data_IF_391813974827
#
_entry.id   IF_391813974827
#
_cell.length_a   1.000
_cell.length_b   1.000
_cell.length_c   1.000
_cell.angle_alpha   90.00
_cell.angle_beta   90.00
_cell.angle_gamma   90.00
#
_symmetry.space_group_name_H-M   'P 1'
#
loop_
_entity.id
_entity.type
_entity.pdbx_description
1 polymer ?
#
# COMPACT_ATOMS: atom_id res chain seq x y z
N UNK A 1 -17.60 -2.56 15.54
CA UNK A 1 -17.40 -3.10 14.66
C UNK A 1 -19.15 -3.78 14.21
N UNK A 2 -18.72 -3.89 12.81
CA UNK A 2 -19.98 -4.44 12.05
C UNK A 2 -20.00 -5.85 11.72
N UNK A 3 -20.55 -6.75 12.08
CA UNK A 3 -20.39 -8.47 11.98
C UNK A 3 -21.90 -8.86 11.30
N UNK A 4 -21.85 -9.67 10.28
CA UNK A 4 -22.67 -9.98 9.41
C UNK A 4 -22.97 -12.00 10.60
N UNK A 5 -23.87 -12.57 9.90
CA UNK A 5 -24.44 -14.04 10.18
C UNK A 5 -23.26 -15.04 9.48
N UNK A 6 -22.35 -14.69 8.66
CA UNK A 6 -21.36 -15.29 7.54
C UNK A 6 -21.91 -14.53 6.18
N UNK A 7 -20.47 -14.40 5.65
CA UNK A 7 -20.82 -13.86 4.28
C UNK A 7 -21.79 -14.78 3.28
N UNK A 8 -22.31 -15.38 3.37
CA UNK A 8 -23.37 -16.50 2.92
C UNK A 8 -24.33 -16.16 3.43
N UNK A 9 -24.33 -15.32 4.22
CA UNK A 9 -25.75 -15.40 5.20
C UNK A 9 -26.40 -14.09 5.12
N UNK A 10 -25.07 -12.85 5.27
CA UNK A 10 -25.41 -11.49 5.50
C UNK A 10 -24.98 -10.89 4.15
N UNK A 11 -26.01 -10.09 3.77
CA UNK A 11 -25.41 -9.35 1.98
C UNK A 11 -25.62 -7.93 2.79
N UNK A 12 -25.13 -6.85 2.40
CA UNK A 12 -25.16 -5.57 2.17
C UNK A 12 -25.09 -5.28 0.70
N UNK A 13 -26.18 -5.09 -0.07
CA UNK A 13 -26.25 -4.64 -1.23
C UNK A 13 -26.38 -3.34 -1.72
N UNK A 14 -25.52 -2.71 -2.65
CA UNK A 14 -25.87 -1.46 -3.05
C UNK A 14 -26.41 -1.50 -4.28
N UNK A 15 -27.39 -0.40 -4.42
CA UNK A 15 -28.71 -0.94 -5.76
C UNK A 15 -28.52 -0.32 -6.78
N UNK A 16 -27.78 1.15 -6.45
CA UNK A 16 -27.37 2.27 -7.70
C UNK A 16 -26.08 2.65 -7.53
N UNK A 17 -24.86 2.66 -8.98
CA UNK A 17 -23.60 3.34 -8.53
C UNK A 17 -23.66 4.70 -7.95
N UNK A 18 -22.55 4.87 -7.67
CA UNK A 18 -22.64 6.16 -6.66
C UNK A 18 -22.41 7.22 -7.51
N UNK A 19 -22.57 8.59 -7.52
CA UNK A 19 -22.33 9.47 -8.32
C UNK A 19 -20.62 9.97 -7.93
N UNK A 20 -20.54 10.88 -9.11
CA UNK A 20 -19.33 11.44 -8.98
C UNK A 20 -19.42 12.84 -7.93
N UNK A 21 -18.75 12.72 -7.19
CA UNK A 21 -18.79 14.40 -6.30
C UNK A 21 -17.64 15.25 -6.71
N UNK A 22 -16.57 15.57 -7.45
CA UNK A 22 -15.95 16.08 -8.06
C UNK A 22 -15.71 16.54 -9.78
N UNK A 23 -16.33 16.06 -10.46
CA UNK A 23 -15.78 15.19 -11.71
C UNK A 23 -15.12 14.60 -11.85
N UNK A 24 -13.95 13.70 -11.34
CA UNK A 24 -13.37 13.39 -11.74
C UNK A 24 -14.22 11.29 -11.88
N UNK A 25 -13.10 10.59 -12.54
CA UNK A 25 -13.94 9.09 -12.49
C UNK A 25 -13.82 8.47 -11.18
N UNK A 26 -12.86 8.36 -10.51
CA UNK A 26 -12.46 8.19 -9.18
C UNK A 26 -13.00 8.28 -7.82
N UNK A 27 -13.75 9.38 -7.57
CA UNK A 27 -14.12 10.14 -6.19
C UNK A 27 -15.99 10.09 -6.38
N UNK A 28 -16.07 8.58 -6.03
CA UNK A 28 -17.69 8.41 -5.76
C UNK A 28 -17.89 7.84 -4.73
N UNK A 29 -19.43 8.06 -3.48
CA UNK A 29 -19.55 7.81 -2.83
C UNK A 29 -19.25 6.40 -2.39
N UNK A 30 -18.98 5.87 -1.44
CA UNK A 30 -19.23 4.16 -0.89
C UNK A 30 -19.68 3.89 -0.13
N UNK A 31 -20.45 2.39 -0.35
CA UNK A 31 -21.21 1.73 0.03
C UNK A 31 -21.38 1.98 1.84
N UNK A 32 -19.93 2.07 2.20
CA UNK A 32 -19.73 1.75 3.85
C UNK A 32 -18.65 2.12 3.89
N UNK A 33 -18.41 3.68 5.28
CA UNK A 33 -16.61 4.04 5.37
C UNK A 33 -16.63 3.82 6.98
N UNK A 34 -15.32 4.00 7.53
CA UNK A 34 -14.86 3.98 8.70
C UNK A 34 -13.99 5.26 8.39
N UNK A 35 -14.46 6.59 8.87
CA UNK A 35 -13.90 7.63 8.35
C UNK A 35 -13.42 8.39 9.72
N UNK A 36 -12.60 9.24 9.28
CA UNK A 36 -12.48 10.67 10.67
C UNK A 36 -11.96 11.72 9.62
N UNK A 37 -13.03 12.53 9.67
CA UNK A 37 -13.44 13.84 9.23
C UNK A 37 -12.44 14.87 9.44
N UNK A 38 -11.14 15.41 8.56
CA UNK A 38 -10.87 16.91 9.56
C UNK A 38 -11.35 17.91 9.36
N UNK A 39 -11.69 18.19 10.63
CA UNK A 39 -12.05 20.01 10.59
C UNK A 39 -10.97 20.49 9.67
N UNK A 40 -10.96 21.81 9.39
CA UNK A 40 -10.28 22.91 9.11
C UNK A 40 -8.63 23.23 10.27
N UNK A 41 -9.38 22.79 11.62
CA UNK A 41 -8.59 23.59 13.10
C UNK A 41 -7.84 22.05 13.00
N UNK A 42 -7.85 20.94 12.39
CA UNK A 42 -7.59 19.74 12.57
C UNK A 42 -6.09 19.70 11.39
N UNK A 43 -6.11 20.74 10.89
CA UNK A 43 -4.19 20.83 9.77
C UNK A 43 -3.54 21.29 10.24
N UNK A 44 -3.25 19.31 10.31
CA UNK A 44 -1.24 19.39 10.42
C UNK A 44 -0.82 19.94 11.82
N UNK A 45 -0.61 19.20 12.72
CA UNK A 45 -0.43 19.44 14.11
C UNK A 45 1.13 19.52 14.07
N UNK A 46 2.15 19.74 13.40
CA UNK A 46 3.22 19.90 13.61
C UNK A 46 3.87 19.74 15.08
N UNK A 47 4.26 18.27 15.90
CA UNK A 47 4.41 18.59 16.93
C UNK A 47 5.98 18.99 17.26
N UNK A 48 7.22 18.58 16.34
CA UNK A 48 8.38 18.81 16.72
C UNK A 48 8.99 18.52 15.42
N UNK A 49 10.39 18.87 15.45
CA UNK A 49 11.89 18.79 14.29
C UNK A 49 12.69 17.05 14.98
N UNK A 50 12.55 16.74 13.47
CA UNK A 50 13.69 15.25 14.39
C UNK A 50 15.10 15.96 13.80
N UNK A 51 16.44 15.93 14.69
CA UNK A 51 17.09 16.52 14.79
C UNK A 51 18.85 16.03 14.50
N UNK A 52 18.48 14.31 14.54
CA UNK A 52 19.36 13.77 14.40
C UNK A 52 19.41 12.48 13.30
N UNK A 53 20.58 11.94 12.46
CA UNK A 53 20.94 10.79 11.53
C UNK A 53 19.88 9.59 12.29
N UNK A 54 19.02 8.53 11.83
CA UNK A 54 18.77 7.63 12.19
C UNK A 54 18.45 6.81 10.79
N UNK A 55 18.82 5.52 11.09
CA UNK A 55 18.98 4.35 9.61
C UNK A 55 17.65 3.61 9.65
N UNK A 56 17.04 3.19 8.95
CA UNK A 56 16.33 2.34 8.33
C UNK A 56 16.00 1.50 9.13
N UNK A 57 15.13 0.57 9.90
CA UNK A 57 15.05 -0.62 11.12
C UNK A 57 15.65 0.22 12.70
N UNK A 58 15.80 1.41 12.56
CA UNK A 58 16.03 1.69 13.55
C UNK A 58 14.43 2.33 14.47
N UNK A 59 14.41 2.18 15.71
CA UNK A 59 13.38 2.32 17.08
C UNK A 59 13.63 3.79 17.36
N UNK A 60 14.56 4.49 17.09
CA UNK A 60 15.04 5.31 18.07
C UNK A 60 15.23 6.81 16.85
N UNK A 61 14.68 7.63 17.45
CA UNK A 61 14.97 9.52 17.09
C UNK A 61 15.32 10.42 17.98
N UNK A 62 15.69 11.20 17.43
CA UNK A 62 16.03 12.76 18.35
C UNK A 62 15.19 13.41 17.59
N UNK A 63 14.85 14.08 18.75
CA UNK A 63 14.03 15.59 18.94
C UNK A 63 14.00 16.43 19.13
N UNK A 64 13.87 18.16 18.27
CA UNK A 64 14.37 18.93 18.79
C UNK A 64 13.43 19.21 20.43
N UNK A 65 11.93 18.69 20.63
CA UNK A 65 11.49 19.10 21.80
C UNK A 65 10.82 17.60 22.09
N UNK A 66 10.84 17.01 22.93
CA UNK A 66 9.49 15.91 23.20
C UNK A 66 7.57 16.59 24.61
N UNK A 67 8.23 17.75 24.46
CA UNK A 67 7.32 18.47 25.66
C UNK A 67 5.72 18.29 24.76
N UNK A 68 5.17 17.95 23.60
CA UNK A 68 4.55 17.69 23.30
C UNK A 68 3.91 16.26 22.98
N UNK A 69 4.88 15.34 23.01
CA UNK A 69 4.70 13.63 23.17
C UNK A 69 4.16 13.35 24.37
N UNK A 70 3.69 11.85 23.97
CA UNK A 70 2.94 11.43 25.05
C UNK A 70 3.18 9.30 24.79
N UNK A 71 3.49 9.08 25.99
CA UNK A 71 3.66 7.16 26.02
C UNK A 71 2.47 6.86 25.24
N UNK A 72 2.69 5.85 23.82
CA UNK A 72 1.17 5.61 23.60
C UNK A 72 0.45 6.50 22.65
N UNK A 73 1.02 7.28 22.39
CA UNK A 73 0.85 8.32 21.56
C UNK A 73 0.83 8.40 20.32
N UNK A 74 0.01 8.01 18.89
CA UNK A 74 0.38 8.40 17.57
C UNK A 74 1.20 9.26 17.03
N UNK A 75 2.13 8.96 16.54
CA UNK A 75 2.70 9.74 15.13
C UNK A 75 3.22 9.76 14.04
N UNK A 76 2.95 10.77 13.09
CA UNK A 76 3.64 10.60 11.73
C UNK A 76 4.68 11.20 11.51
N UNK A 77 5.77 10.43 11.35
CA UNK A 77 7.34 10.54 10.88
C UNK A 77 7.22 11.09 9.47
N UNK A 78 7.94 12.31 8.92
CA UNK A 78 6.69 13.13 7.41
C UNK A 78 8.47 13.48 7.10
N UNK A 79 8.52 13.50 6.18
CA UNK A 79 9.67 14.28 5.33
C UNK A 79 8.76 14.69 3.86
N UNK A 80 8.54 16.07 4.28
CA UNK A 80 7.82 17.27 3.54
C UNK A 80 8.43 17.58 2.27
N UNK A 81 8.74 16.70 1.08
CA UNK A 81 9.16 17.40 0.18
C UNK A 81 10.58 17.65 -0.13
N UNK A 82 11.84 16.64 -0.06
CA UNK A 82 12.93 16.95 0.16
C UNK A 82 13.74 16.90 -1.47
N UNK A 83 13.95 18.30 -1.82
CA UNK A 83 14.36 18.89 -3.44
C UNK A 83 15.39 18.40 -3.64
N UNK A 84 16.42 18.19 -2.71
CA UNK A 84 17.77 18.00 -2.85
C UNK A 84 18.06 17.38 -4.30
N UNK A 85 18.54 17.47 -5.08
CA UNK A 85 19.22 16.73 -6.24
C UNK A 85 19.46 15.12 -5.54
N UNK A 86 20.38 15.23 -4.81
CA UNK A 86 21.50 14.26 -4.46
C UNK A 86 20.25 12.98 -3.45
N UNK A 87 19.75 13.57 -2.71
CA UNK A 87 18.01 12.74 -2.46
C UNK A 87 17.20 12.04 -3.37
N UNK A 88 16.91 13.24 -4.27
CA UNK A 88 15.89 11.99 -5.59
C UNK A 88 16.72 11.14 -6.47
N UNK A 89 18.27 11.74 -6.39
CA UNK A 89 19.36 10.72 -7.41
C UNK A 89 18.97 9.45 -6.50
N UNK A 90 19.53 9.65 -5.23
CA UNK A 90 19.63 8.31 -4.33
C UNK A 90 18.20 7.52 -4.23
N UNK A 91 17.15 7.96 -4.02
CA UNK A 91 15.86 7.22 -4.05
C UNK A 91 15.68 6.29 -6.06
N UNK A 92 16.45 6.68 -6.84
CA UNK A 92 16.10 6.02 -8.28
C UNK A 92 17.83 5.19 -8.27
N UNK A 93 18.22 5.85 -7.72
CA UNK A 93 19.62 4.73 -8.46
C UNK A 93 19.78 3.58 -8.16
N UNK A 94 20.31 2.69 -9.20
CA UNK A 94 21.08 3.33 -9.88
C UNK A 94 20.62 4.08 -11.42
N UNK A 95 19.14 3.84 -11.12
CA UNK A 95 18.35 4.39 -12.36
C UNK A 95 18.57 6.26 -12.16
N UNK A 96 18.75 6.90 -13.87
CA UNK A 96 19.23 8.22 -13.49
C UNK A 96 17.50 8.85 -13.20
N UNK A 97 17.49 9.99 -13.21
CA UNK A 97 16.61 11.09 -12.32
C UNK A 97 15.62 11.30 -14.33
N UNK A 98 14.90 10.66 -14.51
CA UNK A 98 14.22 10.95 -15.38
C UNK A 98 13.15 12.40 -15.52
N UNK A 99 12.99 13.35 -16.38
CA UNK A 99 12.54 14.24 -16.60
C UNK A 99 10.71 13.76 -16.52
N UNK A 100 10.31 12.82 -17.13
CA UNK A 100 9.08 12.23 -16.95
C UNK A 100 8.47 12.40 -15.21
N UNK A 101 9.19 12.10 -14.34
CA UNK A 101 9.23 11.96 -13.08
C UNK A 101 8.87 13.58 -12.20
N UNK A 102 7.79 14.60 -12.84
CA UNK A 102 7.48 15.97 -12.73
C UNK A 102 6.87 16.10 -11.78
N UNK A 103 6.25 15.23 -10.95
CA UNK A 103 5.90 15.40 -9.30
C UNK A 103 7.42 15.23 -8.27
N UNK A 104 7.95 14.30 -8.66
CA UNK A 104 9.10 13.57 -7.82
C UNK A 104 9.88 15.04 -7.81
N UNK A 105 10.59 15.77 -9.29
CA UNK A 105 10.99 16.84 -9.44
C UNK A 105 10.57 18.13 -8.49
N UNK A 106 9.33 18.26 -8.52
CA UNK A 106 8.72 19.29 -8.51
C UNK A 106 7.86 19.38 -6.93
N UNK A 107 8.11 18.32 -6.23
CA UNK A 107 7.63 18.18 -5.21
C UNK A 107 8.43 17.42 -3.57
N UNK A 108 9.34 16.95 -4.67
CA UNK A 108 10.77 16.16 -4.03
C UNK A 108 10.00 15.19 -3.41
N UNK A 109 11.21 14.09 -2.25
CA UNK A 109 11.26 13.14 -2.00
C UNK A 109 9.72 13.24 -0.64
N UNK A 110 8.90 12.31 -0.72
CA UNK A 110 7.89 12.87 0.43
C UNK A 110 7.97 11.20 1.15
N UNK A 111 8.09 11.46 2.55
CA UNK A 111 8.10 9.94 3.28
C UNK A 111 6.91 10.46 4.63
N UNK A 112 5.74 9.10 4.49
CA UNK A 112 5.15 9.90 5.64
C UNK A 112 4.84 7.98 6.29
N UNK A 113 5.00 7.90 7.54
CA UNK A 113 5.07 6.99 8.27
C UNK A 113 4.47 7.01 9.13
N UNK A 114 3.67 6.20 9.67
CA UNK A 114 2.97 6.01 11.11
C UNK A 114 3.34 5.29 12.08
N UNK A 115 3.92 5.87 13.56
CA UNK A 115 4.04 5.35 13.95
C UNK A 115 3.75 5.68 15.88
N UNK A 116 4.02 4.65 16.93
CA UNK A 116 3.49 4.50 18.20
C UNK A 116 4.50 4.90 18.94
N UNK A 117 4.73 6.04 19.80
CA UNK A 117 5.74 6.29 21.13
C UNK A 117 5.62 5.29 21.74
N UNK A 118 6.74 4.66 22.39
CA UNK A 118 6.89 3.37 22.89
C UNK A 118 7.40 3.83 24.12
N UNK A 119 8.67 4.96 24.22
CA UNK A 119 9.41 5.61 25.11
C UNK A 119 10.29 6.96 24.95
N UNK A 120 10.01 7.92 26.16
CA UNK A 120 10.58 8.89 25.82
C UNK A 120 11.58 9.37 27.26
N UNK A 121 12.95 9.63 26.77
CA UNK A 121 13.91 10.09 27.58
C UNK A 121 14.65 11.20 26.95
N UNK A 122 14.41 12.18 27.62
CA UNK A 122 14.69 13.32 27.24
C UNK A 122 13.96 13.73 25.65
N UNK A 123 15.36 13.93 24.76
CA UNK A 123 15.20 14.29 23.40
C UNK A 123 14.84 13.43 22.61
N UNK A 124 15.39 12.06 23.36
CA UNK A 124 15.32 10.69 22.20
C UNK A 124 14.22 10.00 22.50
N UNK A 125 13.33 9.69 21.48
CA UNK A 125 11.99 8.92 21.41
C UNK A 125 12.17 7.61 20.85
N UNK A 126 11.80 6.69 21.63
CA UNK A 126 11.59 5.00 21.35
C UNK A 126 10.12 4.89 20.61
N UNK A 127 10.59 4.58 19.50
CA UNK A 127 9.32 3.76 18.63
C UNK A 127 9.01 2.35 18.60
N UNK A 128 7.64 2.19 18.61
CA UNK A 128 7.12 0.37 18.45
C UNK A 128 8.01 0.30 16.85
N UNK A 129 7.59 1.14 16.43
CA UNK A 129 7.72 0.35 15.05
C UNK A 129 9.32 0.99 14.17
N UNK A 130 9.43 -0.03 13.77
CA UNK A 130 10.88 0.70 13.35
C UNK A 130 11.12 1.29 12.28
N UNK A 131 12.01 1.80 12.00
CA UNK A 131 12.18 3.45 10.64
C UNK A 131 12.30 2.56 9.32
N UNK A 132 11.23 2.71 8.43
CA UNK A 132 11.30 2.14 6.90
C UNK A 132 12.22 2.86 5.83
N UNK A 133 12.94 4.28 6.41
CA UNK A 133 13.14 4.97 6.01
C UNK A 133 14.66 5.86 7.02
N UNK A 134 15.99 6.10 5.77
CA UNK A 134 16.80 6.85 6.91
C UNK A 134 16.34 8.21 6.96
N UNK A 135 16.67 8.49 7.99
CA UNK A 135 16.67 10.14 8.12
C UNK A 135 18.02 10.33 8.20
N UNK A 136 18.01 11.78 7.32
CA UNK A 136 19.29 12.61 6.97
C UNK A 136 18.41 14.29 7.73
N UNK A 137 18.95 14.72 8.85
CA UNK A 137 18.31 15.57 9.47
C UNK A 137 18.35 17.14 8.43
N UNK A 138 18.96 17.13 7.72
CA UNK A 138 19.39 18.00 6.38
C UNK A 138 17.82 17.55 5.43
N UNK A 139 17.12 17.24 5.64
CA UNK A 139 15.79 16.72 5.13
C UNK A 139 14.37 17.46 5.52
N UNK A 140 14.83 18.02 6.83
CA UNK A 140 13.56 18.93 7.37
C UNK A 140 12.50 17.83 7.87
N UNK A 141 12.67 16.71 8.57
CA UNK A 141 12.00 15.49 9.05
C UNK A 141 11.19 16.38 9.92
N UNK A 142 9.40 15.45 10.39
CA UNK A 142 9.21 16.24 11.36
C UNK A 142 8.30 15.41 12.11
N UNK A 143 7.92 15.69 13.30
CA UNK A 143 6.99 14.75 13.55
C UNK A 143 5.40 15.32 13.75
N UNK A 144 4.61 14.65 13.18
CA UNK A 144 3.11 15.64 13.53
C UNK A 144 2.05 14.64 14.44
N UNK A 145 1.36 15.17 14.87
CA UNK A 145 -0.18 14.71 15.20
C UNK A 145 -0.90 13.93 14.34
N UNK A 146 -1.60 12.90 14.70
CA UNK A 146 -2.13 11.71 14.33
C UNK A 146 -3.70 11.82 14.02
N UNK A 147 -4.68 12.15 14.06
CA UNK A 147 -6.04 12.28 13.91
C UNK A 147 -6.71 11.28 13.10
N UNK A 148 -7.23 10.10 14.08
CA UNK A 148 -7.56 8.75 13.61
C UNK A 148 -9.00 8.12 14.10
N UNK A 149 -9.68 7.42 13.93
CA UNK A 149 -10.17 6.79 14.72
C UNK A 149 -9.79 5.41 14.99
N UNK A 150 -9.77 4.68 16.45
CA UNK A 150 -9.70 3.22 16.58
C UNK A 150 -10.42 2.09 16.41
N UNK A 151 -9.85 0.89 15.98
CA UNK A 151 -10.35 -0.18 16.17
C UNK A 151 -12.15 -0.79 15.72
N UNK A 152 -11.64 0.27 14.24
CA UNK A 152 -13.10 -0.51 13.23
C UNK A 152 -12.90 -1.58 12.65
N UNK A 153 -13.78 -2.84 12.65
CA UNK A 153 -13.68 -3.37 11.55
C UNK A 153 -15.20 -4.00 11.23
N UNK A 154 -14.91 -4.83 9.89
CA UNK A 154 -16.02 -5.36 9.38
C UNK A 154 -15.88 -7.22 9.62
N UNK A 155 -16.85 -7.76 9.53
CA UNK A 155 -16.91 -9.28 9.27
C UNK A 155 -17.63 -10.28 9.34
N UNK A 156 -17.58 -11.16 8.07
CA UNK A 156 -18.74 -12.38 8.08
C UNK A 156 -19.85 -11.44 7.15
N UNK A 157 -19.89 -10.31 6.07
CA UNK A 157 -20.49 -10.32 5.38
C UNK A 157 -20.22 -10.33 3.97
N UNK A 158 -21.29 -10.17 3.23
CA UNK A 158 -21.04 -10.15 1.64
C UNK A 158 -20.97 -8.81 1.04
N UNK A 159 -20.64 -7.86 0.48
CA UNK A 159 -20.57 -6.45 -0.29
C UNK A 159 -21.08 -6.58 -1.96
N UNK A 160 -22.37 -6.47 -1.79
CA UNK A 160 -22.75 -6.70 -3.06
C UNK A 160 -23.49 -5.65 -4.36
N UNK A 161 -22.71 -5.29 -5.38
CA UNK A 161 -22.87 -4.14 -6.13
C UNK A 161 -23.83 -4.80 -7.26
N UNK A 162 -23.76 -4.52 -8.61
CA UNK A 162 -24.94 -4.55 -9.46
C UNK A 162 -23.76 -4.02 -10.55
N UNK A 163 -22.58 -4.03 -10.85
CA UNK A 163 -21.61 -3.88 -11.32
C UNK A 163 -22.07 -5.58 -12.49
N UNK A 164 -22.52 -5.51 -14.00
CA UNK A 164 -22.57 -6.45 -14.60
C UNK A 164 -21.85 -6.02 -15.97
N UNK A 165 -21.60 -5.00 -16.58
CA UNK A 165 -20.57 -4.41 -17.91
C UNK A 165 -19.47 -4.80 -18.09
N UNK A 166 -19.30 -5.33 -18.76
CA UNK A 166 -17.81 -5.18 -19.61
C UNK A 166 -17.15 -4.13 -18.85
N UNK A 167 -15.98 -4.35 -18.05
CA UNK A 167 -14.81 -3.29 -17.83
C UNK A 167 -14.34 -2.82 -18.88
N UNK A 168 -14.29 -1.74 -18.50
CA UNK A 168 -13.51 -0.55 -19.80
C UNK A 168 -13.05 0.38 -18.88
N UNK A 169 -11.68 0.45 -18.48
CA UNK A 169 -10.45 1.47 -17.40
C UNK A 169 -10.72 2.69 -18.37
N UNK A 170 -10.98 3.18 -17.41
CA UNK A 170 -11.27 4.51 -17.43
C UNK A 170 -12.66 5.19 -18.60
N UNK A 171 -13.79 4.55 -18.51
CA UNK A 171 -14.92 5.47 -19.58
C UNK A 171 -15.44 6.13 -18.89
N UNK A 172 -15.88 5.64 -17.79
CA UNK A 172 -16.80 6.40 -16.37
C UNK A 172 -16.55 6.01 -15.31
N UNK A 173 -17.07 6.81 -14.85
CA UNK A 173 -17.53 6.82 -12.95
C UNK A 173 -18.15 5.25 -12.25
N UNK A 174 -18.80 4.81 -13.40
CA UNK A 174 -19.47 3.32 -13.05
C UNK A 174 -18.56 2.43 -13.01
N UNK A 175 -17.59 2.58 -14.17
CA UNK A 175 -16.24 1.66 -14.21
C UNK A 175 -15.54 2.00 -13.79
N UNK A 176 -15.31 3.07 -12.72
CA UNK A 176 -13.66 2.74 -12.27
C UNK A 176 -14.17 2.60 -10.69
N UNK A 177 -15.24 3.55 -10.33
CA UNK A 177 -15.57 3.86 -8.61
C UNK A 177 -17.05 3.81 -8.56
N UNK A 178 -17.94 3.67 -8.99
CA UNK A 178 -19.57 4.11 -8.89
C UNK A 178 -19.59 2.59 -8.15
N UNK A 179 -19.19 1.59 -8.00
CA UNK A 179 -19.70 0.24 -7.01
C UNK A 179 -18.59 0.14 -6.11
N UNK A 180 -18.22 1.32 -5.60
CA UNK A 180 -17.11 1.25 -4.27
C UNK A 180 -17.92 0.15 -3.26
N UNK A 181 -16.79 -0.35 -2.56
CA UNK A 181 -17.77 -0.94 -1.30
C UNK A 181 -17.54 -0.71 -0.24
N UNK A 182 -16.02 -0.59 0.16
CA UNK A 182 -15.69 -0.31 1.66
C UNK A 182 -14.52 0.77 1.55
N UNK A 183 -14.85 1.65 2.69
CA UNK A 183 -13.33 2.98 2.71
C UNK A 183 -12.90 3.05 4.14
N UNK A 184 -11.55 2.77 4.08
CA UNK A 184 -10.75 3.07 5.71
C UNK A 184 -10.63 4.16 5.27
N UNK A 185 -10.59 5.57 6.02
CA UNK A 185 -9.91 6.46 5.59
C UNK A 185 -9.51 7.59 7.49
N UNK A 186 -8.26 7.47 7.77
CA UNK A 186 -7.78 7.89 8.98
C UNK A 186 -8.01 7.09 9.80
N UNK A 187 -7.85 5.62 9.79
CA UNK A 187 -8.55 4.37 10.36
C UNK A 187 -6.81 3.87 11.23
N UNK A 188 -7.13 3.46 12.66
CA UNK A 188 -5.64 2.61 13.29
C UNK A 188 -6.44 1.46 13.63
N UNK A 189 -5.71 0.01 13.73
CA UNK A 189 -6.16 -0.89 14.20
C UNK A 189 -7.19 -1.25 13.14
N UNK A 190 -7.82 -1.32 12.37
CA UNK A 190 -8.73 -1.61 11.70
C UNK A 190 -8.61 -3.09 10.81
N UNK A 191 -10.41 -3.28 10.73
CA UNK A 191 -9.93 -5.43 10.06
C UNK A 191 -11.10 -5.34 9.11
N UNK A 192 -11.12 -6.17 7.84
CA UNK A 192 -11.97 -6.58 7.11
C UNK A 192 -11.66 -8.35 7.75
N UNK A 193 -12.72 -9.26 7.08
CA UNK A 193 -11.98 -10.26 7.81
C UNK A 193 -13.16 -11.25 7.19
N UNK A 194 -13.02 -12.35 6.57
CA UNK A 194 -14.26 -13.17 6.08
C UNK A 194 -15.36 -12.54 5.24
N UNK A 195 -14.86 -11.84 4.50
CA UNK A 195 -16.02 -11.14 3.30
C UNK A 195 -15.71 -11.21 1.91
N UNK A 196 -16.74 -11.38 1.26
CA UNK A 196 -16.95 -11.41 0.12
C UNK A 196 -17.45 -9.66 -1.14
N UNK A 197 -16.79 -10.22 -1.77
CA UNK A 197 -16.88 -8.22 -2.52
C UNK A 197 -17.80 -8.96 -4.08
N UNK A 198 -18.68 -8.90 -4.14
CA UNK A 198 -19.43 -9.58 -5.50
C UNK A 198 -19.91 -8.34 -6.50
N UNK A 199 -19.77 -8.37 -7.94
CA UNK A 199 -20.01 -7.54 -8.73
C UNK A 199 -19.40 -5.82 -8.40
N UNK A 200 -18.29 -5.67 -8.17
CA UNK A 200 -17.90 -4.24 -7.38
C UNK A 200 -16.76 -3.62 -8.70
N UNK A 201 -17.07 -2.54 -8.52
CA UNK A 201 -15.81 -1.72 -9.28
C UNK A 201 -14.45 -1.34 -8.33
N UNK A 202 -14.66 -1.16 -7.19
CA UNK A 202 -13.29 -1.42 -6.19
C UNK A 202 -14.09 -2.27 -4.95
N UNK A 203 -13.21 -3.18 -4.42
CA UNK A 203 -14.00 -3.66 -2.93
C UNK A 203 -13.28 -3.00 -1.80
N UNK A 204 -12.17 -2.56 -1.50
CA UNK A 204 -11.81 -2.06 -0.42
C UNK A 204 -10.33 -1.03 -0.83
N UNK A 205 -10.72 0.28 -0.06
CA UNK A 205 -10.03 0.97 0.04
C UNK A 205 -9.30 1.78 1.47
N UNK A 206 -8.22 1.89 1.79
CA UNK A 206 -7.34 2.15 2.88
C UNK A 206 -6.33 3.20 2.60
N UNK A 207 -7.35 4.36 3.11
CA UNK A 207 -5.90 5.75 2.96
C UNK A 207 -6.02 6.61 4.62
N UNK A 208 -4.43 6.85 4.24
CA UNK A 208 -4.19 7.36 5.30
C UNK A 208 -4.46 6.59 6.57
N UNK A 209 -4.35 5.43 7.03
CA UNK A 209 -4.47 4.80 7.85
C UNK A 209 -3.15 4.00 8.25
N UNK A 210 -3.30 3.32 9.57
CA UNK A 210 -2.52 2.30 9.90
C UNK A 210 -2.71 1.00 10.61
N UNK A 211 -2.29 -0.13 10.26
CA UNK A 211 -2.27 -1.00 11.14
C UNK A 211 -3.28 -1.68 10.99
N UNK A 212 -4.05 -2.03 9.46
CA UNK A 212 -4.73 -2.27 8.84
C UNK A 212 -4.84 -3.70 8.18
N UNK A 213 -5.68 -4.74 8.64
CA UNK A 213 -5.48 -6.07 8.00
C UNK A 213 -6.77 -6.43 7.54
N UNK A 214 -6.63 -6.61 6.13
CA UNK A 214 -7.42 -7.50 5.74
C UNK A 214 -7.27 -9.11 5.55
N UNK A 215 -8.33 -10.08 5.40
CA UNK A 215 -7.70 -10.91 6.06
C UNK A 215 -8.94 -12.02 5.39
N UNK A 216 -8.53 -13.19 4.56
CA UNK A 216 -9.82 -14.29 4.48
C UNK A 216 -11.02 -13.68 3.44
N UNK A 217 -10.94 -12.50 2.62
CA UNK A 217 -11.78 -12.29 1.87
C UNK A 217 -11.53 -12.56 0.35
N UNK A 218 -12.79 -12.58 -0.43
CA UNK A 218 -13.20 -13.14 -1.60
C UNK A 218 -13.60 -12.16 -2.47
N UNK A 219 -12.61 -11.24 -3.06
CA UNK A 219 -13.84 -10.82 -4.44
C UNK A 219 -13.91 -11.70 -5.96
N UNK A 220 -15.17 -10.74 -5.75
CA UNK A 220 -15.34 -12.23 -7.32
C UNK A 220 -16.61 -11.44 -8.40
N UNK A 221 -16.83 -12.57 -8.89
CA UNK A 221 -18.64 -12.23 -10.08
C UNK A 221 -17.48 -11.04 -11.09
N UNK A 222 -18.60 -10.17 -11.44
CA UNK A 222 -17.91 -9.31 -12.63
C UNK A 222 -16.67 -8.53 -12.49
N UNK A 223 -15.85 -8.90 -13.56
CA UNK A 223 -14.71 -7.82 -13.20
C UNK A 223 -14.50 -6.11 -13.33
N UNK A 224 -13.89 -5.53 -12.66
CA UNK A 224 -14.06 -3.89 -11.79
C UNK A 224 -12.74 -3.54 -12.02
N UNK A 225 -12.41 -2.52 -11.18
CA UNK A 225 -11.41 -1.56 -11.50
C UNK A 225 -10.02 -1.97 -10.08
N UNK A 226 -10.38 -2.01 -8.92
CA UNK A 226 -9.40 -2.86 -8.29
C UNK A 226 -10.26 -3.32 -7.14
N UNK A 227 -9.14 -4.34 -6.50
CA UNK A 227 -9.43 -5.35 -5.23
C UNK A 227 -9.35 -4.70 -3.91
N UNK A 228 -7.93 -4.64 -3.63
CA UNK A 228 -7.94 -4.00 -2.28
C UNK A 228 -6.46 -2.71 -3.22
N UNK A 229 -6.67 -1.38 -2.28
CA UNK A 229 -5.44 -0.26 -2.48
C UNK A 229 -5.66 -0.02 -1.20
N UNK A 230 -3.93 -0.20 -0.73
CA UNK A 230 -3.30 0.72 0.26
C UNK A 230 -2.71 2.09 -0.32
N UNK A 231 -3.23 3.58 0.08
CA UNK A 231 -2.58 4.66 -0.18
C UNK A 231 -2.31 5.26 1.29
N UNK A 232 -1.11 5.91 0.93
CA UNK A 232 -0.43 7.05 1.82
C UNK A 232 -0.93 6.23 3.37
N UNK A 233 -0.54 4.89 3.70
CA UNK A 233 -0.89 4.31 4.63
C UNK A 233 0.35 2.90 4.98
N UNK A 234 0.26 2.97 6.27
CA UNK A 234 1.58 2.22 6.96
C UNK A 234 1.16 0.87 7.70
N UNK A 235 1.82 -0.41 7.29
CA UNK A 235 1.93 -1.49 8.27
C UNK A 235 -0.08 -2.20 7.96
N UNK A 236 0.12 -2.50 6.44
CA UNK A 236 -1.09 -2.95 6.13
C UNK A 236 -0.51 -4.38 5.55
N UNK A 237 -1.59 -5.52 6.67
CA UNK A 237 -1.59 -6.79 6.12
C UNK A 237 -2.69 -7.17 5.40
N UNK A 238 -2.48 -7.37 4.19
CA UNK A 238 -3.29 -8.28 2.96
C UNK A 238 -3.50 -9.57 2.92
N UNK A 239 -3.77 -10.57 3.72
CA UNK A 239 -3.52 -11.73 4.01
C UNK A 239 -4.82 -12.79 3.29
N UNK A 240 -4.05 -14.34 2.80
CA UNK A 240 -5.06 -15.16 2.36
C UNK A 240 -6.61 -13.98 1.62
N UNK A 241 -6.20 -13.57 0.41
CA UNK A 241 -6.85 -12.77 -0.34
C UNK A 241 -7.33 -13.48 -1.77
N UNK A 242 -8.40 -13.37 -2.19
CA UNK A 242 -8.64 -13.82 -3.42
C UNK A 242 -9.31 -13.33 -4.30
N UNK A 243 -8.35 -12.90 -5.16
CA UNK A 243 -9.58 -12.17 -6.55
C UNK A 243 -10.01 -13.17 -7.87
N UNK A 244 -11.28 -13.68 -8.11
CA UNK A 244 -11.37 -14.40 -8.62
C UNK A 244 -11.94 -14.15 -9.68
N UNK A 245 -12.56 -12.75 -9.60
CA UNK A 245 -13.10 -11.80 -10.36
C UNK A 245 -12.06 -11.50 -11.33
N UNK A 246 -11.13 -11.09 -11.14
CA UNK A 246 -9.71 -10.26 -12.12
C UNK A 246 -9.61 -9.06 -12.58
N UNK A 247 -9.95 -8.44 -11.27
CA UNK A 247 -9.71 -6.83 -11.23
C UNK A 247 -8.99 -6.32 -12.24
N UNK A 248 -9.21 -5.32 -12.68
CA UNK A 248 -8.10 -4.53 -14.00
C UNK A 248 -6.88 -4.08 -12.93
N UNK A 249 -7.00 -3.83 -12.38
CA UNK A 249 -5.85 -3.16 -10.75
C UNK A 249 -6.24 -4.17 -9.45
N UNK A 250 -5.43 -5.46 -9.26
CA UNK A 250 -6.03 -6.44 -8.15
C UNK A 250 -5.36 -5.77 -6.91
N UNK A 251 -4.49 -6.12 -6.05
CA UNK A 251 -4.53 -5.82 -4.71
C UNK A 251 -2.44 -4.79 -4.90
N UNK A 252 -3.01 -3.61 -4.62
CA UNK A 252 -1.59 -2.94 -5.06
C UNK A 252 -1.93 -1.58 -3.91
N UNK A 253 -0.48 -0.73 -3.61
CA UNK A 253 -0.22 -0.20 -2.89
C UNK A 253 -0.15 1.09 -4.24
N UNK A 254 -0.12 3.01 -3.24
CA UNK A 254 -0.19 4.22 -3.98
C UNK A 254 -0.08 4.97 -2.88
N UNK A 255 0.77 6.40 -3.62
CA UNK A 255 1.16 7.76 -2.70
C UNK A 255 2.64 7.10 -1.70
N UNK A 256 2.27 7.84 -0.44
CA UNK A 256 3.43 6.99 0.42
C UNK A 256 3.06 6.08 1.49
N UNK A 257 2.63 5.20 0.70
CA UNK A 257 2.51 3.93 1.54
C UNK A 257 3.26 3.02 1.45
N UNK A 258 3.74 2.28 2.95
CA UNK A 258 4.98 2.00 3.40
C UNK A 258 4.90 0.46 4.13
N UNK A 259 5.43 -0.09 4.41
CA UNK A 259 5.33 -1.67 5.28
C UNK A 259 4.03 -2.11 4.38
N UNK A 260 3.43 -2.37 3.49
CA UNK A 260 2.48 -3.01 2.85
C UNK A 260 2.85 -4.49 3.17
N UNK A 261 2.28 -5.66 3.21
CA UNK A 261 2.61 -6.92 3.00
C UNK A 261 1.05 -7.43 2.41
N UNK A 262 1.41 -8.24 1.38
CA UNK A 262 0.10 -9.14 0.47
C UNK A 262 1.12 -10.20 1.28
N UNK A 263 0.18 -11.03 2.32
CA UNK A 263 0.65 -12.72 2.35
C UNK A 263 -0.68 -13.53 1.88
N UNK A 264 -0.11 -14.87 0.90
CA UNK A 264 -0.74 -15.84 0.30
C UNK A 264 -1.97 -15.34 -0.49
N UNK A 265 -1.78 -14.14 -0.80
CA UNK A 265 -2.74 -14.10 -1.62
C UNK A 265 -2.63 -14.15 -3.04
N UNK A 266 -4.03 -14.64 -4.13
CA UNK A 266 -4.29 -15.07 -5.12
C UNK A 266 -4.18 -13.90 -5.75
N UNK A 267 -4.37 -13.57 -6.86
CA UNK A 267 -4.61 -12.53 -7.97
C UNK A 267 -4.62 -12.77 -9.69
N UNK A 268 -5.92 -12.41 -10.24
CA UNK A 268 -6.44 -12.73 -11.36
C UNK A 268 -5.19 -13.07 -12.03
N UNK A 269 -5.27 -14.29 -12.72
CA UNK A 269 -4.12 -14.57 -14.05
C UNK A 269 -3.85 -13.03 -15.47
N UNK A 270 -4.97 -12.43 -15.62
CA UNK A 270 -5.30 -11.58 -16.23
C UNK A 270 -4.95 -10.03 -15.51
N UNK A 271 -4.97 -10.16 -14.15
CA UNK A 271 -4.51 -8.77 -13.64
C UNK A 271 -3.16 -8.95 -13.31
N UNK A 272 -2.46 -8.19 -12.21
CA UNK A 272 -1.24 -8.02 -11.31
C UNK A 272 -1.05 -7.22 -10.32
N UNK A 273 -0.59 -7.37 -9.71
CA UNK A 273 0.25 -6.39 -8.35
C UNK A 273 0.01 -5.22 -8.75
N UNK A 274 -0.17 -3.93 -8.27
CA UNK A 274 -0.52 -2.74 -8.93
C UNK A 274 0.06 -1.63 -8.25
N UNK A 275 1.32 -1.04 -8.75
CA UNK A 275 1.96 0.20 -7.93
C UNK A 275 1.70 0.62 -8.76
N UNK A 276 0.79 1.79 -8.21
CA UNK A 276 0.48 3.53 -8.42
C UNK A 276 0.80 4.48 -8.08
N UNK A 277 2.10 4.89 -7.99
CA UNK A 277 3.04 5.92 -8.13
C UNK A 277 2.34 6.66 -7.09
N UNK A 278 3.24 8.03 -7.33
CA UNK A 278 3.43 8.96 -6.00
C UNK A 278 4.10 7.96 -4.49
N UNK A 279 5.01 7.39 -5.10
CA UNK A 279 6.35 7.43 -3.87
C UNK A 279 6.02 5.94 -3.00
N UNK A 280 5.22 5.19 -3.23
CA UNK A 280 5.43 4.12 -2.38
C UNK A 280 6.76 2.93 -2.03
N UNK A 281 6.41 2.41 -1.11
CA UNK A 281 8.30 1.40 -0.67
C UNK A 281 7.32 0.76 0.29
N UNK A 282 8.69 -0.17 0.61
CA UNK A 282 8.51 -1.44 1.48
C UNK A 282 7.28 -2.01 1.32
N UNK A 283 6.86 -2.63 0.34
CA UNK A 283 5.81 -3.66 -0.16
C UNK A 283 6.83 -5.25 -0.28
N UNK A 284 5.82 -5.98 0.45
CA UNK A 284 6.53 -7.46 0.29
C UNK A 284 4.79 -8.49 -0.82
N UNK A 285 5.43 -8.45 -1.40
CA UNK A 285 4.66 -9.87 -2.09
C UNK A 285 5.11 -11.60 -1.32
N UNK A 286 4.81 -11.53 -0.27
CA UNK A 286 4.85 -13.28 0.45
C UNK A 286 4.44 -14.28 0.37
N UNK A 287 4.58 -15.53 -0.80
CA UNK A 287 3.42 -16.53 -1.05
C UNK A 287 2.37 -16.23 -1.59
N UNK A 288 2.46 -15.27 -2.73
CA UNK A 288 1.86 -14.86 -3.51
C UNK A 288 1.65 -15.85 -4.49
N UNK A 289 0.65 -15.54 -5.43
CA UNK A 289 0.70 -16.08 -6.74
C UNK A 289 -0.52 -15.28 -7.76
N UNK A 290 -0.34 -15.43 -9.17
CA UNK A 290 -1.38 -14.50 -10.08
C UNK A 290 -0.42 -14.12 -11.29
N UNK A 291 -1.10 -12.84 -11.57
CA UNK A 291 -0.63 -12.62 -13.10
C UNK A 291 0.45 -11.39 -12.86
N UNK A 292 1.27 -11.64 -14.12
CA UNK A 292 2.47 -10.91 -13.66
C UNK A 292 2.37 -9.91 -15.31
N UNK A 293 1.64 -9.17 -15.68
CA UNK A 293 1.40 -8.41 -17.30
C UNK A 293 1.93 -7.14 -17.43
N UNK A 294 2.77 -6.91 -18.10
CA UNK A 294 3.77 -6.07 -18.65
C UNK A 294 2.90 -4.47 -18.94
N UNK A 295 3.10 -3.61 -18.31
CA UNK A 295 2.64 -2.35 -18.37
C UNK A 295 1.00 -2.30 -17.94
N UNK A 296 0.81 -2.94 -16.90
CA UNK A 296 -0.36 -2.95 -16.18
C UNK A 296 -0.38 -2.42 -14.34
N UNK A 297 0.82 -2.09 -14.29
CA UNK A 297 1.20 -1.05 -13.24
C UNK A 297 1.49 -0.14 -13.23
N UNK A 298 1.45 0.39 -12.27
CA UNK A 298 0.85 2.31 -11.98
C UNK A 298 0.09 3.36 -13.06
N UNK A 299 0.31 4.33 -12.39
CA UNK A 299 -0.79 5.54 -12.97
C UNK A 299 0.01 6.84 -14.02
N UNK A 300 0.00 7.75 -13.90
CA UNK A 300 0.39 8.51 -15.12
C UNK A 300 2.26 8.93 -14.68
N UNK A 301 3.40 8.87 -15.49
CA UNK A 301 4.29 8.67 -16.03
C UNK A 301 4.84 10.32 -14.67
N UNK A 302 3.89 11.16 -15.34
CA UNK A 302 4.93 12.90 -14.19
C UNK A 302 4.10 12.08 -12.68
N UNK A 303 3.93 11.15 -12.53
CA UNK A 303 3.36 10.87 -10.65
C UNK A 303 4.62 9.63 -10.73
N UNK A 304 5.42 9.18 -11.49
CA UNK A 304 6.25 7.90 -10.96
C UNK A 304 7.89 8.29 -10.24
N UNK A 305 8.57 7.41 -9.97
CA UNK A 305 8.07 5.96 -10.19
C UNK A 305 7.19 5.15 -9.88
N UNK A 306 6.98 4.05 -10.01
CA UNK A 306 5.38 3.62 -9.70
C UNK A 306 5.52 2.60 -8.13
N UNK A 307 7.23 2.54 -7.69
CA UNK A 307 7.34 2.27 -6.64
C UNK A 307 8.91 2.35 -6.37
N UNK A 308 9.15 3.13 -5.08
CA UNK A 308 10.39 3.33 -4.83
C UNK A 308 11.18 2.10 -4.12
N UNK A 309 12.34 2.06 -2.92
CA UNK A 309 12.88 0.46 -2.87
C UNK A 309 11.99 -0.12 -1.98
N UNK A 310 12.88 -1.35 -1.68
CA UNK A 310 11.94 -2.16 -0.76
C UNK A 310 10.98 -3.42 -1.71
N UNK A 311 11.07 -2.75 -2.73
CA UNK A 311 9.70 -4.16 -3.30
C UNK A 311 10.23 -5.29 -3.04
N UNK A 312 9.67 -6.52 -2.56
CA UNK A 312 10.23 -7.47 -2.32
C UNK A 312 9.25 -8.61 -2.96
N UNK A 313 9.21 -9.55 -3.85
CA UNK A 313 8.71 -11.00 -4.38
C UNK A 313 9.27 -11.89 -3.96
N UNK A 314 8.70 -12.69 -2.85
CA UNK A 314 9.30 -13.86 -2.04
C UNK A 314 8.44 -15.03 -2.11
N UNK A 315 9.19 -15.65 -2.80
CA UNK A 315 8.35 -16.96 -3.28
C UNK A 315 6.98 -16.90 -4.05
N UNK A 316 7.08 -16.17 -4.66
CA UNK A 316 5.88 -16.08 -6.03
C UNK A 316 5.83 -16.62 -7.10
N UNK A 317 4.28 -16.96 -6.99
CA UNK A 317 4.10 -18.35 -8.43
C UNK A 317 2.88 -17.33 -9.08
N UNK A 318 3.74 -16.70 -10.61
CA UNK A 318 3.51 -16.66 -11.45
C UNK A 318 2.12 -17.92 -12.42
N UNK A 319 0.96 -17.41 -12.79
CA UNK A 319 0.17 -18.02 -13.18
C UNK A 319 -0.61 -17.56 -14.66
N UNK A 320 -0.10 -16.40 -14.97
CA UNK A 320 -0.55 -15.69 -15.78
C UNK A 320 -0.25 -14.49 -16.57
N UNK A 321 -0.31 -13.56 -17.90
CA UNK A 321 0.74 -12.64 -18.02
C UNK A 321 1.99 -12.80 -18.92
N UNK A 322 2.79 -12.28 -18.91
CA UNK A 322 3.92 -12.19 -19.49
C UNK A 322 4.85 -13.30 -19.31
N UNK A 323 5.31 -14.09 -20.07
CA UNK A 323 6.21 -14.57 -20.93
C UNK A 323 7.88 -14.19 -21.45
N UNK A 324 8.85 -14.72 -20.82
CA UNK A 324 10.28 -14.03 -21.40
C UNK A 324 10.61 -12.78 -20.46
N UNK A 325 11.36 -11.74 -21.16
CA UNK A 325 12.02 -10.87 -20.12
C UNK A 325 10.39 -9.52 -19.84
N UNK A 326 10.64 -9.66 -18.56
CA UNK A 326 9.37 -8.78 -17.98
C UNK A 326 10.24 -7.47 -17.32
N UNK A 327 10.01 -6.31 -18.07
CA UNK A 327 11.11 -5.33 -17.31
C UNK A 327 10.38 -4.66 -16.34
N UNK A 328 11.27 -4.59 -15.08
CA UNK A 328 10.62 -3.83 -13.97
C UNK A 328 10.85 -2.16 -14.02
N UNK A 329 11.84 -1.67 -15.25
CA UNK A 329 12.26 -0.43 -15.64
C UNK A 329 11.42 -0.04 -16.47
N UNK A 330 10.79 -0.74 -17.72
CA UNK A 330 9.85 0.08 -18.31
C UNK A 330 9.30 1.07 -18.06
N UNK A 331 8.86 1.83 -18.87
CA UNK A 331 7.69 3.29 -18.73
C UNK A 331 6.64 3.17 -17.94
N UNK A 332 6.00 1.75 -17.94
CA UNK A 332 4.67 1.61 -17.19
C UNK A 332 4.80 0.65 -15.69
N UNK A 333 6.01 0.23 -15.58
CA UNK A 333 6.61 -0.43 -14.16
C UNK A 333 7.40 0.66 -13.54
N UNK A 334 8.78 0.77 -13.83
CA UNK A 334 9.28 1.88 -12.78
C UNK A 334 8.79 1.52 -11.33
N UNK A 335 9.47 0.38 -11.37
CA UNK A 335 10.04 -0.57 -10.05
C UNK A 335 11.37 -0.55 -9.89
N UNK A 336 12.04 0.71 -8.46
CA UNK A 336 13.63 0.71 -8.41
C UNK A 336 14.02 -0.53 -7.45
N UNK A 337 14.68 -1.13 -8.40
CA UNK A 337 15.44 -1.97 -7.80
C UNK A 337 14.97 -3.06 -6.99
N UNK A 338 13.74 -4.00 -7.38
CA UNK A 338 13.11 -5.28 -6.50
C UNK A 338 13.96 -5.95 -6.19
N UNK A 339 13.69 -6.77 -4.84
CA UNK A 339 14.42 -8.29 -4.60
C UNK A 339 13.33 -9.35 -5.07
N UNK A 340 13.75 -9.99 -5.83
CA UNK A 340 13.03 -11.13 -6.71
C UNK A 340 13.70 -12.29 -5.88
N UNK A 341 13.29 -13.56 -5.10
CA UNK A 341 13.31 -14.83 -4.32
C UNK A 341 12.42 -15.70 -4.36
N UNK A 342 12.84 -16.72 -4.87
CA UNK A 342 12.04 -18.46 -5.31
C UNK A 342 10.94 -18.02 -5.71
N UNK A 343 11.04 -17.30 -7.06
CA UNK A 343 10.22 -16.74 -8.21
C UNK A 343 9.79 -17.92 -9.20
N UNK A 344 8.61 -18.57 -9.19
CA UNK A 344 8.10 -19.72 -10.22
C UNK A 344 6.93 -19.20 -11.33
N UNK A 345 7.73 -18.93 -12.66
CA UNK A 345 6.91 -18.49 -13.51
C UNK A 345 8.02 -18.77 -14.78
N UNK A 346 7.15 -18.35 -16.05
CA UNK A 346 7.75 -18.08 -17.63
C UNK A 346 8.08 -16.74 -17.65
N UNK A 347 7.97 -15.96 -16.69
CA UNK A 347 9.07 -14.37 -17.17
C UNK A 347 10.84 -14.34 -16.09
N UNK A 348 11.15 -14.00 -16.88
CA UNK A 348 12.13 -13.72 -16.62
C UNK A 348 12.73 -11.78 -16.44
N UNK A 349 13.85 -11.71 -15.24
CA UNK A 349 13.92 -10.31 -14.89
C UNK A 349 15.57 -10.01 -15.30
N UNK A 350 15.72 -8.55 -15.55
CA UNK A 350 16.76 -8.36 -15.90
C UNK A 350 17.63 -8.09 -14.39
N UNK A 351 19.40 -8.44 -14.24
CA UNK A 351 19.81 -7.85 -13.07
C UNK A 351 20.17 -6.69 -12.78
N UNK A 352 20.05 -6.10 -14.00
CA UNK A 352 20.63 -4.91 -14.08
C UNK A 352 19.20 -3.90 -13.58
N UNK A 353 18.19 -4.21 -13.70
CA UNK A 353 16.96 -4.10 -12.96
C UNK A 353 16.25 -4.56 -11.41
N UNK A 354 17.29 -5.33 -11.10
CA UNK A 354 17.32 -5.78 -9.53
C UNK A 354 17.99 -5.77 -8.56
N UNK A 355 17.72 -5.31 -7.72
CA UNK A 355 19.07 -5.97 -6.10
C UNK A 355 19.49 -7.16 -6.25
N UNK A 356 18.17 -8.12 -6.01
CA UNK A 356 18.73 -9.58 -5.93
C UNK A 356 18.02 -10.13 -6.64
N UNK A 357 18.66 -11.09 -7.39
CA UNK A 357 17.33 -12.29 -7.99
C UNK A 357 18.24 -13.52 -7.52
N UNK A 358 17.13 -14.48 -6.54
CA UNK A 358 17.73 -15.56 -5.99
C UNK A 358 16.71 -16.56 -6.81
N UNK A 359 17.15 -17.77 -6.99
CA UNK A 359 16.40 -19.10 -7.01
C UNK A 359 15.21 -19.00 -7.83
N UNK A 360 15.42 -19.14 -9.13
CA UNK A 360 14.13 -19.46 -10.22
C UNK A 360 13.67 -20.60 -9.93
N UNK A 361 12.44 -20.92 -10.19
CA UNK A 361 11.65 -22.13 -9.99
C UNK A 361 11.53 -22.54 -8.70
N UNK A 362 12.61 -22.38 -7.64
CA UNK A 362 13.36 -23.44 -6.52
C UNK A 362 12.52 -22.15 -5.20
N UNK A 363 11.75 -22.76 -4.52
CA UNK A 363 11.36 -21.79 -3.02
C UNK A 363 12.43 -21.75 -2.19
N UNK A 364 12.45 -20.29 -1.90
CA UNK A 364 13.72 -20.23 -0.80
C UNK A 364 13.02 -20.41 0.84
N UNK A 365 14.14 -20.30 2.12
CA UNK A 365 13.85 -20.49 2.77
C UNK A 365 14.17 -19.31 3.69
N UNK A 366 13.49 -18.55 4.43
CA UNK A 366 11.83 -18.97 5.16
C UNK A 366 10.90 -19.28 4.24
N UNK A 367 10.34 -20.11 3.94
CA UNK A 367 9.12 -20.39 3.31
C UNK A 367 8.12 -19.09 3.16
N UNK A 368 8.15 -18.25 4.77
CA UNK A 368 7.17 -16.65 4.40
C UNK A 368 8.32 -16.03 5.32
N UNK A 369 8.75 -15.08 4.22
CA UNK A 369 9.55 -13.52 5.23
C UNK A 369 9.29 -13.09 6.13
N UNK A 370 7.73 -12.50 5.41
CA UNK A 370 7.01 -11.73 6.83
C UNK A 370 6.76 -12.92 8.57
N UNK A 371 6.23 -14.00 8.03
CA UNK A 371 6.10 -15.50 9.13
C UNK A 371 7.08 -15.40 10.00
N UNK A 372 8.48 -15.42 9.58
CA UNK A 372 9.82 -15.37 10.15
C UNK A 372 10.06 -14.01 10.62
N UNK A 373 10.09 -12.78 10.53
CA UNK A 373 10.20 -11.68 10.72
C UNK A 373 9.29 -11.78 12.11
N UNK A 374 8.13 -11.62 12.00
CA UNK A 374 7.23 -12.01 12.94
C UNK A 374 7.58 -12.73 14.17
N UNK A 375 7.80 -13.91 13.60
CA UNK A 375 8.83 -14.89 14.93
C UNK A 375 9.37 -14.43 15.90
N UNK A 376 10.27 -13.88 15.12
CA UNK A 376 11.73 -13.26 15.79
C UNK A 376 11.44 -11.75 16.25
N UNK A 377 10.18 -11.18 15.86
CA UNK A 377 9.88 -9.80 17.02
C UNK A 377 9.00 -10.26 18.21
N UNK A 378 8.30 -11.51 17.90
CA UNK A 378 7.64 -11.96 19.28
C UNK A 378 8.68 -12.79 19.59
N UNK A 379 9.78 -13.20 19.71
CA UNK A 379 10.59 -13.69 20.49
C UNK A 379 10.22 -15.84 20.51
N UNK A 380 9.80 -15.80 19.41
CA UNK A 380 9.07 -17.21 19.18
C UNK A 380 10.20 -18.22 18.28
#
# INVERSE_FOLDING_TARGET
MLRGAGANATVLSMSCPGQVLDGTLWNTPELLSFRYVRSRSDEQLRLTEITAESQAGSHEIEVASASALSVGQRVLVKLAGDKRPGTIAAELAPHAVDGEFSELITEGVTVAEYHTVKRINGRRITLYEPLGHDIDPLGNWTLHAVLDRNGCGVEDICFEGAFTDEFVHHKDAVHDSGWRMLTFLRQAHGWVRRCRFVNVSEAVSIMQSCNITVDDCTIEGNAGHSAIRSQASTNVLISNVEDRSGQYHSVGVSKTASHTVLLRCTIGASSSFEAHCSQPRNTLLDLCQGGLNQNHAGGDAALGPNHLRGLVLWNYTQTGGQSGEFSLWSRNNRFVMPVIAGFKGPATFSPSETSVIESYGTPVEPQSLYEAQLKLRLGK
#
